data_IF_758804259309
#
_entry.id   IF_758804259309
#
_cell.length_a   1.000
_cell.length_b   1.000
_cell.length_c   1.000
_cell.angle_alpha   90.00
_cell.angle_beta   90.00
_cell.angle_gamma   90.00
#
_symmetry.space_group_name_H-M   'P 1'
#
loop_
_entity.id
_entity.type
_entity.pdbx_description
1 polymer ?
#
# COMPACT_ATOMS: atom_id res chain seq x y z
N UNK A 1 -16.70 58.93 28.95
CA UNK A 1 -16.86 57.69 28.05
C UNK A 1 -18.17 56.64 28.11
N UNK A 2 -18.79 57.44 28.16
CA UNK A 2 -20.36 56.98 28.09
C UNK A 2 -21.34 57.28 26.94
N UNK A 3 -20.85 58.21 26.19
CA UNK A 3 -21.62 58.59 24.54
C UNK A 3 -21.36 58.56 23.59
N UNK A 4 -19.86 57.28 23.62
CA UNK A 4 -19.30 57.03 21.89
C UNK A 4 -19.73 55.94 21.47
N UNK A 5 -20.55 55.63 22.28
CA UNK A 5 -20.68 53.90 22.54
C UNK A 5 -22.63 53.19 21.74
N UNK A 6 -23.34 54.93 21.53
CA UNK A 6 -24.47 54.03 21.35
C UNK A 6 -24.79 55.02 19.43
N UNK A 7 -23.43 55.11 18.93
CA UNK A 7 -23.48 55.69 17.95
C UNK A 7 -22.96 55.05 16.58
N UNK A 8 -22.26 53.68 17.10
CA UNK A 8 -22.22 52.73 16.43
C UNK A 8 -22.93 51.34 15.91
N UNK A 9 -24.31 51.55 16.84
CA UNK A 9 -25.29 50.00 16.44
C UNK A 9 -26.80 50.65 15.76
N UNK A 10 -26.31 52.25 15.35
CA UNK A 10 -27.21 52.71 14.47
C UNK A 10 -27.25 52.68 12.84
N UNK A 11 -26.03 52.04 12.54
CA UNK A 11 -25.66 51.75 11.07
C UNK A 11 -25.75 50.44 10.36
N UNK A 12 -25.79 49.46 10.96
CA UNK A 12 -26.39 48.43 10.68
C UNK A 12 -27.53 47.87 10.18
N UNK A 13 -28.45 48.71 10.28
CA UNK A 13 -29.91 48.43 10.26
C UNK A 13 -30.47 48.71 9.01
N UNK A 14 -29.86 49.05 7.59
CA UNK A 14 -30.84 49.87 6.53
C UNK A 14 -29.83 48.84 5.58
N UNK A 15 -29.63 47.69 5.55
CA UNK A 15 -29.16 47.04 3.82
C UNK A 15 -30.12 45.66 4.07
N UNK A 16 -30.68 45.37 4.37
CA UNK A 16 -31.77 44.25 3.95
C UNK A 16 -33.25 44.83 3.53
N UNK A 17 -33.17 45.32 2.43
CA UNK A 17 -34.38 45.30 1.74
C UNK A 17 -34.18 45.84 0.15
N UNK A 18 -34.18 44.70 -0.60
CA UNK A 18 -34.37 44.70 -2.30
C UNK A 18 -33.80 43.70 -3.36
N UNK A 19 -33.92 42.97 -3.56
CA UNK A 19 -34.65 42.25 -4.78
C UNK A 19 -34.94 40.97 -4.30
N UNK A 20 -36.09 40.38 -4.94
CA UNK A 20 -36.61 38.93 -5.04
C UNK A 20 -36.02 39.39 -7.06
N UNK A 21 -36.33 37.39 -6.94
CA UNK A 21 -35.38 36.84 -8.35
C UNK A 21 -34.82 36.00 -8.31
N UNK A 22 -35.55 34.70 -7.92
CA UNK A 22 -34.77 33.38 -8.47
C UNK A 22 -33.97 32.75 -7.75
N UNK A 23 -34.63 31.88 -6.90
CA UNK A 23 -34.07 30.59 -6.57
C UNK A 23 -33.08 29.46 -7.91
N UNK A 24 -32.21 29.89 -8.10
CA UNK A 24 -31.19 29.41 -8.69
C UNK A 24 -30.63 28.70 -7.47
N UNK A 25 -31.33 27.18 -7.29
CA UNK A 25 -30.30 26.47 -6.67
C UNK A 25 -28.79 26.09 -7.22
N UNK A 26 -27.74 26.66 -6.42
CA UNK A 26 -26.54 26.65 -7.16
C UNK A 26 -26.66 24.99 -6.11
N UNK A 27 -26.18 24.10 -7.43
CA UNK A 27 -25.94 23.02 -7.03
C UNK A 27 -24.74 23.05 -6.59
N UNK A 28 -24.07 23.31 -5.07
CA UNK A 28 -22.65 23.04 -5.02
C UNK A 28 -22.11 22.02 -5.17
N UNK A 29 -21.63 21.61 -6.47
CA UNK A 29 -20.61 20.32 -7.12
C UNK A 29 -19.68 20.05 -5.59
N UNK A 30 -19.96 19.07 -4.84
CA UNK A 30 -19.19 18.74 -3.77
C UNK A 30 -17.72 18.76 -4.74
N UNK A 31 -17.19 19.07 -3.84
CA UNK A 31 -15.43 18.38 -4.94
C UNK A 31 -15.62 17.31 -4.69
N UNK A 32 -14.57 16.58 -5.34
CA UNK A 32 -14.49 15.08 -5.62
C UNK A 32 -13.54 14.55 -4.42
N UNK A 33 -13.97 13.66 -3.83
CA UNK A 33 -13.52 13.00 -2.80
C UNK A 33 -12.05 12.72 -3.15
N UNK A 34 -10.84 12.31 -2.17
CA UNK A 34 -9.52 12.08 -2.54
C UNK A 34 -9.09 11.20 -1.50
N UNK A 35 -8.47 9.84 -2.61
CA UNK A 35 -8.20 8.22 -2.16
C UNK A 35 -6.87 8.89 -2.05
N UNK A 36 -6.25 8.34 -1.31
CA UNK A 36 -4.58 8.22 -1.14
C UNK A 36 -4.07 6.95 -1.42
N UNK A 37 -3.61 6.14 -2.07
CA UNK A 37 -3.41 4.87 -2.32
C UNK A 37 -1.46 4.78 -2.19
N UNK A 38 -0.99 3.67 -1.83
CA UNK A 38 0.26 3.70 -1.51
C UNK A 38 0.21 1.89 -1.94
N UNK A 39 1.37 1.97 -2.83
CA UNK A 39 1.54 0.47 -3.55
C UNK A 39 2.85 0.51 -3.94
N UNK A 40 2.95 -0.78 -4.26
CA UNK A 40 3.85 -1.19 -4.94
C UNK A 40 3.98 -0.56 -6.82
N UNK A 41 5.14 0.07 -6.91
CA UNK A 41 5.39 0.51 -8.44
C UNK A 41 4.72 -0.70 -9.77
N UNK A 42 3.87 -0.08 -10.61
CA UNK A 42 3.14 -1.04 -11.41
C UNK A 42 2.36 -1.67 -11.08
N UNK A 43 1.74 -2.03 -10.35
CA UNK A 43 1.21 -3.00 -9.52
C UNK A 43 -0.75 -2.78 -10.02
N UNK A 44 -0.82 -1.41 -9.98
CA UNK A 44 -2.38 -0.98 -10.36
C UNK A 44 -2.41 -0.35 -11.86
N UNK A 45 -2.93 -0.74 -12.64
CA UNK A 45 -3.05 -0.07 -14.13
C UNK A 45 -3.63 1.68 -13.95
N UNK A 46 -2.72 2.34 -14.82
CA UNK A 46 -3.45 3.30 -14.66
C UNK A 46 -4.69 3.93 -15.45
N UNK A 47 -5.27 2.69 -15.58
CA UNK A 47 -7.02 2.73 -16.61
C UNK A 47 -7.80 2.16 -15.98
N UNK A 48 -7.09 1.59 -14.96
CA UNK A 48 -8.23 0.99 -14.08
C UNK A 48 -8.37 2.37 -13.00
N UNK A 49 -7.47 2.91 -12.27
CA UNK A 49 -7.41 3.95 -11.30
C UNK A 49 -8.08 5.29 -12.43
N UNK A 50 -8.02 5.49 -13.79
CA UNK A 50 -8.87 6.62 -14.20
C UNK A 50 -10.89 5.90 -14.59
N UNK A 51 -10.51 4.36 -14.39
CA UNK A 51 -12.41 4.16 -14.38
C UNK A 51 -12.75 4.17 -13.33
N UNK A 52 -12.34 4.01 -12.16
CA UNK A 52 -12.44 4.19 -10.46
C UNK A 52 -12.69 5.52 -10.60
N UNK A 53 -11.74 6.49 -10.97
CA UNK A 53 -12.34 8.19 -10.16
C UNK A 53 -13.56 8.58 -11.19
N UNK A 54 -13.88 7.66 -12.28
CA UNK A 54 -15.21 8.20 -12.62
C UNK A 54 -16.13 7.84 -12.24
N UNK A 55 -15.70 6.40 -12.20
CA UNK A 55 -17.47 5.54 -11.42
C UNK A 55 -17.62 6.25 -9.60
N UNK A 56 -16.37 6.39 -9.32
CA UNK A 56 -16.85 6.87 -7.76
C UNK A 56 -16.79 8.60 -7.40
N UNK A 57 -16.49 9.07 -8.70
CA UNK A 57 -16.71 10.63 -8.57
C UNK A 57 -15.47 11.58 -7.74
N UNK A 58 -14.11 10.51 -7.80
CA UNK A 58 -13.56 10.70 -6.68
C UNK A 58 -12.16 10.88 -7.49
N UNK A 59 -10.77 11.56 -6.88
CA UNK A 59 -9.30 11.52 -7.08
C UNK A 59 -8.69 10.30 -6.63
N UNK A 60 -7.57 9.59 -7.25
CA UNK A 60 -6.76 8.98 -6.27
C UNK A 60 -5.45 9.14 -6.49
N UNK A 61 -4.79 9.52 -5.29
CA UNK A 61 -3.86 9.85 -5.30
C UNK A 61 -2.46 8.66 -5.15
N UNK A 62 -1.91 8.25 -6.06
CA UNK A 62 -0.89 7.11 -6.10
C UNK A 62 0.57 7.31 -6.04
N UNK A 63 0.72 6.84 -4.73
CA UNK A 63 2.49 6.84 -4.43
C UNK A 63 2.55 4.92 -4.66
N UNK A 64 4.04 5.54 -4.41
CA UNK A 64 4.60 4.45 -4.64
C UNK A 64 5.82 4.16 -3.89
N UNK A 65 5.77 2.84 -3.36
CA UNK A 65 7.55 2.46 -2.60
C UNK A 65 8.36 1.60 -3.25
N UNK A 66 9.36 1.46 -3.11
CA UNK A 66 10.45 0.30 -3.63
C UNK A 66 10.46 -1.00 -2.84
N UNK A 67 10.46 -0.95 -1.58
CA UNK A 67 10.27 -2.17 -0.18
C UNK A 67 9.28 -1.65 0.90
N UNK A 68 8.97 -2.97 1.54
CA UNK A 68 8.00 -2.90 2.45
C UNK A 68 8.98 -2.01 4.08
N UNK A 69 10.42 -2.01 3.70
CA UNK A 69 10.70 -0.84 4.95
C UNK A 69 10.90 0.20 4.79
N UNK A 70 10.68 0.91 3.67
CA UNK A 70 9.85 2.22 2.82
C UNK A 70 9.00 2.56 3.57
N UNK A 71 7.90 2.06 2.99
CA UNK A 71 6.41 2.36 3.33
C UNK A 71 6.76 2.06 4.73
N UNK A 72 7.15 1.25 5.59
CA UNK A 72 6.82 1.53 7.18
C UNK A 72 7.72 2.75 7.76
N UNK A 73 8.55 3.24 7.12
CA UNK A 73 9.43 4.40 7.66
C UNK A 73 8.54 5.40 7.18
N UNK A 74 7.58 5.51 5.86
CA UNK A 74 7.16 6.58 5.61
C UNK A 74 5.83 6.52 6.63
N UNK A 75 4.99 5.43 7.14
CA UNK A 75 3.94 5.30 7.91
C UNK A 75 4.36 6.08 9.18
N UNK A 76 5.06 5.64 9.11
CA UNK A 76 5.91 6.23 10.84
C UNK A 76 6.49 7.31 11.13
N UNK A 77 7.03 8.49 10.12
CA UNK A 77 7.22 9.53 9.95
C UNK A 77 5.76 10.09 10.41
N UNK A 78 4.75 9.74 10.05
CA UNK A 78 3.47 10.40 10.13
C UNK A 78 3.25 11.54 9.41
N UNK A 79 3.95 11.91 8.41
CA UNK A 79 3.82 13.66 7.50
C UNK A 79 2.84 12.79 6.39
N UNK A 80 2.51 11.73 5.84
CA UNK A 80 1.43 11.48 4.94
C UNK A 80 -0.03 10.30 5.68
N UNK A 81 -0.81 10.75 5.30
CA UNK A 81 -2.20 9.79 5.03
C UNK A 81 -2.58 9.58 3.94
N UNK A 82 -1.91 8.32 4.35
CA UNK A 82 -2.81 6.78 3.78
C UNK A 82 -4.76 6.16 3.89
N UNK A 83 -5.37 6.41 2.71
CA UNK A 83 -6.46 5.56 3.38
C UNK A 83 -6.59 4.03 3.05
N UNK A 84 -5.14 3.68 1.85
CA UNK A 84 -5.24 2.63 1.23
C UNK A 84 -3.57 2.44 1.44
N UNK A 85 -3.02 0.90 1.61
CA UNK A 85 -1.71 0.73 1.52
C UNK A 85 -2.11 -1.06 1.01
N UNK A 86 -1.14 -1.13 0.21
CA UNK A 86 -0.45 -2.43 -0.49
C UNK A 86 0.59 -3.12 -0.26
N UNK A 87 1.19 -3.71 1.30
CA UNK A 87 2.45 -4.17 1.80
C UNK A 87 2.68 -5.67 1.17
N UNK A 88 3.15 -6.19 1.47
CA UNK A 88 3.43 -7.31 1.73
C UNK A 88 3.21 -8.38 2.99
N UNK A 89 2.48 -9.88 2.88
CA UNK A 89 1.98 -10.47 4.24
C UNK A 89 2.71 -9.87 5.39
N UNK A 90 3.86 -10.74 5.51
CA UNK A 90 4.85 -10.31 6.80
C UNK A 90 4.73 -8.54 7.22
N UNK A 91 4.43 -7.75 6.40
CA UNK A 91 4.38 -6.51 7.32
C UNK A 91 2.73 -6.50 7.07
N UNK A 92 2.00 -6.63 7.23
CA UNK A 92 0.68 -6.62 7.05
C UNK A 92 0.78 -7.17 9.19
N UNK A 93 1.31 -8.24 9.27
CA UNK A 93 1.84 -8.68 10.48
C UNK A 93 2.35 -7.74 11.61
N UNK A 94 3.12 -6.68 10.97
CA UNK A 94 3.95 -5.64 11.72
C UNK A 94 2.86 -4.56 11.99
N UNK A 95 2.11 -4.30 11.00
CA UNK A 95 1.72 -3.04 10.93
C UNK A 95 0.07 -3.15 11.84
N UNK A 96 -0.41 -4.47 11.97
CA UNK A 96 -1.10 -4.79 12.69
C UNK A 96 -0.83 -4.96 14.46
N UNK A 97 0.50 -5.39 14.80
CA UNK A 97 1.38 -5.49 16.46
C UNK A 97 1.57 -3.95 16.33
N UNK A 98 1.82 -3.00 15.29
CA UNK A 98 2.28 -1.68 15.87
C UNK A 98 0.69 -0.64 16.00
N UNK A 99 -0.49 -1.16 16.07
CA UNK A 99 -2.01 -0.84 15.79
C UNK A 99 -1.75 0.55 14.46
N UNK A 100 -1.47 0.17 12.88
CA UNK A 100 -1.17 1.10 12.02
C UNK A 100 -2.27 0.83 11.66
N UNK A 101 -3.34 -0.29 11.37
CA UNK A 101 -4.29 -0.68 10.50
C UNK A 101 -5.71 -0.44 10.90
N UNK A 102 -6.86 0.12 10.81
CA UNK A 102 -8.01 0.16 10.79
C UNK A 102 -8.48 -0.95 10.66
N UNK A 103 -9.71 -2.04 11.46
CA UNK A 103 -10.33 -2.63 11.31
C UNK A 103 -11.22 -2.46 9.89
N UNK A 104 -11.47 -3.60 8.86
CA UNK A 104 -12.21 -3.14 7.49
C UNK A 104 -13.55 -3.36 7.74
N UNK A 105 -14.68 -2.71 7.53
CA UNK A 105 -15.71 -3.33 7.30
C UNK A 105 -16.23 -4.57 5.62
N UNK A 106 -16.06 -5.32 6.75
CA UNK A 106 -16.68 -6.31 5.61
C UNK A 106 -17.94 -6.02 5.16
N UNK A 107 -18.66 -5.31 5.54
CA UNK A 107 -20.55 -5.08 4.98
C UNK A 107 -20.61 -4.28 3.11
N UNK A 108 -19.24 -3.55 3.53
CA UNK A 108 -18.93 -3.00 2.71
C UNK A 108 -18.28 -3.20 1.34
N UNK A 109 -17.95 -4.33 1.20
CA UNK A 109 -16.82 -5.20 0.50
C UNK A 109 -17.48 -6.52 0.19
N UNK A 110 -18.64 -6.44 -1.22
CA UNK A 110 -19.19 -7.59 -0.87
C UNK A 110 -18.44 -8.52 -2.10
N UNK A 111 -17.48 -7.78 -2.59
CA UNK A 111 -16.76 -8.47 -3.83
C UNK A 111 -15.78 -9.23 -3.17
N UNK A 112 -15.57 -9.29 -1.78
CA UNK A 112 -14.23 -10.35 -1.17
C UNK A 112 -14.53 -12.17 -1.48
N UNK A 113 -16.19 -11.99 -1.70
CA UNK A 113 -16.54 -13.37 -1.90
C UNK A 113 -16.05 -14.13 -3.55
N UNK A 114 -15.24 -12.97 -4.13
CA UNK A 114 -14.54 -13.32 -5.37
C UNK A 114 -13.18 -13.90 -4.97
N UNK A 115 -12.56 -13.72 -3.71
CA UNK A 115 -11.14 -14.03 -3.50
C UNK A 115 -11.44 -15.72 -3.76
N UNK A 116 -10.12 -15.92 -4.26
CA UNK A 116 -10.35 -17.88 -3.73
C UNK A 116 -10.15 -18.23 -2.13
N UNK A 117 -10.94 -19.25 -2.22
CA UNK A 117 -11.05 -19.79 -0.96
C UNK A 117 -9.51 -20.00 0.06
N UNK A 118 -8.76 -20.32 -0.87
CA UNK A 118 -7.37 -20.52 -0.68
C UNK A 118 -6.69 -20.02 0.11
N UNK A 119 -7.37 -18.35 0.15
CA UNK A 119 -6.87 -16.76 -0.09
C UNK A 119 -7.77 -16.45 0.89
N UNK A 120 -8.20 -16.67 1.08
CA UNK A 120 -9.22 -15.96 2.52
C UNK A 120 -8.67 -16.57 4.02
N UNK A 121 -9.03 -15.95 4.65
CA UNK A 121 -8.09 -15.72 6.09
C UNK A 121 -6.48 -16.50 5.90
N UNK A 122 -5.81 -15.81 5.33
CA UNK A 122 -4.68 -15.92 5.56
C UNK A 122 -3.75 -16.02 6.71
N UNK A 123 -2.52 -16.68 7.03
CA UNK A 123 -1.93 -17.01 7.91
C UNK A 123 -1.36 -15.80 8.86
N UNK A 124 -1.31 -14.54 7.98
CA UNK A 124 -0.96 -13.08 8.26
C UNK A 124 -2.48 -12.27 9.23
N UNK A 125 -3.44 -12.97 8.67
CA UNK A 125 -4.53 -12.25 9.10
C UNK A 125 -5.74 -13.16 9.11
N UNK A 126 -5.52 -14.12 10.24
CA UNK A 126 -6.66 -15.52 10.18
C UNK A 126 -8.30 -14.66 10.35
N UNK A 127 -8.45 -13.44 10.76
CA UNK A 127 -9.64 -13.22 11.18
C UNK A 127 -10.18 -12.30 9.87
N UNK A 128 -9.61 -12.23 8.95
CA UNK A 128 -9.38 -11.00 7.56
C UNK A 128 -9.75 -9.49 8.04
N UNK A 129 -9.86 -9.58 9.73
CA UNK A 129 -10.21 -7.84 9.78
C UNK A 129 -9.17 -6.82 9.74
N UNK A 130 -7.83 -6.89 8.80
CA UNK A 130 -7.37 -6.26 8.26
C UNK A 130 -7.09 -5.47 7.14
N UNK A 131 -6.95 -7.13 6.20
CA UNK A 131 -6.69 -7.12 5.22
C UNK A 131 -7.59 -7.71 4.73
N UNK A 132 -7.54 -7.56 2.90
CA UNK A 132 -7.96 -8.57 1.87
C UNK A 132 -6.63 -8.63 0.89
N UNK A 133 -6.66 -9.56 0.42
CA UNK A 133 -5.75 -10.27 -0.46
C UNK A 133 -6.03 -9.52 -2.03
N UNK A 134 -5.32 -9.11 -2.57
CA UNK A 134 -4.98 -8.66 -3.79
C UNK A 134 -4.38 -9.77 -4.77
N UNK A 135 -3.20 -9.82 -4.35
CA UNK A 135 -2.35 -10.83 -5.33
C UNK A 135 -1.53 -11.90 -4.50
N UNK A 136 -0.83 -12.53 -5.16
CA UNK A 136 -0.04 -13.50 -4.55
C UNK A 136 0.87 -13.95 -6.47
N UNK A 137 2.19 -14.38 -5.60
CA UNK A 137 3.12 -15.16 -6.60
C UNK A 137 4.14 -15.45 -6.19
N UNK A 138 5.23 -16.25 -7.03
CA UNK A 138 6.13 -16.44 -6.69
C UNK A 138 7.56 -15.88 -7.32
N UNK A 139 8.61 -16.45 -6.43
CA UNK A 139 9.82 -15.72 -6.48
C UNK A 139 10.67 -16.67 -7.33
N UNK A 140 11.47 -16.69 -8.38
CA UNK A 140 11.79 -17.41 -9.03
C UNK A 140 13.40 -17.08 -9.76
N UNK A 141 14.31 -17.55 -10.22
CA UNK A 141 15.12 -18.12 -11.29
C UNK A 141 15.10 -17.36 -12.38
N UNK A 142 15.05 -16.22 -13.15
CA UNK A 142 15.15 -16.14 -14.25
C UNK A 142 16.30 -16.00 -15.35
N UNK A 143 16.85 -16.92 -15.89
CA UNK A 143 17.73 -16.72 -16.76
C UNK A 143 17.93 -16.13 -18.20
N UNK A 144 19.15 -15.98 -18.86
CA UNK A 144 19.08 -15.45 -20.53
C UNK A 144 19.69 -16.59 -20.75
N UNK A 145 18.75 -17.26 -21.84
CA UNK A 145 19.31 -18.50 -22.61
C UNK A 145 20.27 -18.24 -23.71
N UNK A 146 20.85 -16.50 -23.63
CA UNK A 146 21.79 -16.66 -25.13
C UNK A 146 23.23 -16.62 -23.87
N UNK A 147 23.02 -16.38 -22.92
CA UNK A 147 24.78 -16.41 -22.19
C UNK A 147 24.80 -17.64 -21.51
N UNK A 148 23.83 -18.07 -20.53
CA UNK A 148 23.54 -19.31 -19.78
C UNK A 148 22.89 -20.69 -20.41
N UNK A 149 23.98 -21.85 -20.97
CA UNK A 149 23.17 -22.79 -21.48
C UNK A 149 22.19 -23.95 -20.55
N UNK A 150 22.88 -24.06 -19.29
CA UNK A 150 22.02 -24.99 -18.52
C UNK A 150 21.32 -24.03 -17.48
N UNK A 151 20.12 -24.37 -17.30
CA UNK A 151 19.28 -23.69 -16.50
C UNK A 151 19.30 -24.03 -15.12
N UNK A 152 19.57 -23.10 -14.47
CA UNK A 152 19.46 -23.19 -13.27
C UNK A 152 18.77 -24.17 -12.65
N UNK A 153 18.80 -24.72 -11.79
CA UNK A 153 17.65 -25.78 -10.87
C UNK A 153 17.30 -25.81 -9.64
N UNK A 154 18.57 -24.88 -9.18
CA UNK A 154 18.14 -24.82 -7.30
C UNK A 154 18.93 -23.51 -6.96
N UNK A 155 18.49 -22.98 -6.02
CA UNK A 155 19.11 -22.06 -5.58
C UNK A 155 20.67 -21.41 -5.49
N UNK A 156 21.18 -22.50 -4.73
CA UNK A 156 22.80 -22.84 -4.85
C UNK A 156 23.23 -22.54 -6.21
N UNK A 157 22.87 -22.63 -7.04
CA UNK A 157 23.51 -22.47 -8.29
C UNK A 157 23.67 -20.87 -8.50
N UNK A 158 22.55 -19.95 -7.79
CA UNK A 158 23.52 -18.30 -7.74
C UNK A 158 24.68 -18.12 -7.02
N UNK A 159 25.16 -18.95 -6.54
CA UNK A 159 26.44 -18.85 -5.96
C UNK A 159 27.93 -19.17 -6.45
N UNK A 160 27.32 -19.71 -8.01
CA UNK A 160 28.27 -20.45 -8.74
C UNK A 160 29.24 -18.75 -8.94
N UNK A 161 30.31 -19.39 -9.21
CA UNK A 161 32.00 -18.65 -9.76
C UNK A 161 31.44 -17.73 -11.02
N UNK A 162 31.19 -18.27 -11.93
CA UNK A 162 30.62 -17.98 -13.06
C UNK A 162 28.96 -16.86 -13.08
N UNK A 163 28.65 -16.85 -12.34
CA UNK A 163 27.43 -15.86 -12.39
C UNK A 163 27.63 -14.51 -11.35
N UNK A 164 29.32 -14.39 -10.73
CA UNK A 164 30.17 -13.80 -9.61
C UNK A 164 29.73 -12.35 -11.20
N UNK A 165 29.43 -11.12 -10.45
CA UNK A 165 29.01 -9.76 -10.79
C UNK A 165 27.65 -9.96 -11.48
N UNK A 166 27.18 -11.28 -12.13
CA UNK A 166 26.31 -11.03 -13.40
C UNK A 166 24.82 -11.40 -12.87
N UNK A 167 24.60 -11.01 -11.63
CA UNK A 167 23.08 -11.69 -10.54
C UNK A 167 22.24 -10.03 -10.51
N UNK A 168 20.86 -9.47 -10.38
CA UNK A 168 20.37 -8.84 -10.20
C UNK A 168 19.38 -9.39 -9.65
N UNK A 169 19.30 -8.96 -8.34
CA UNK A 169 18.30 -9.09 -6.87
C UNK A 169 17.47 -8.65 -6.85
N UNK A 170 16.17 -8.78 -6.32
CA UNK A 170 15.31 -7.69 -5.81
C UNK A 170 16.05 -7.23 -4.96
N UNK A 171 15.67 -5.83 -4.84
CA UNK A 171 15.60 -4.75 -3.68
C UNK A 171 14.54 -5.21 -2.42
N UNK A 172 14.36 -6.11 -1.55
CA UNK A 172 13.26 -6.56 -1.07
C UNK A 172 14.62 -7.70 0.19
N UNK A 173 14.98 -7.49 1.62
CA UNK A 173 15.50 -7.95 2.26
C UNK A 173 15.19 -8.91 2.71
N UNK A 174 13.70 -9.75 2.54
CA UNK A 174 13.10 -11.21 2.83
C UNK A 174 13.31 -11.87 1.66
N UNK A 175 12.81 -11.41 0.80
CA UNK A 175 13.43 -11.97 -0.43
C UNK A 175 15.00 -12.86 -0.46
N UNK A 176 16.16 -11.58 -0.67
CA UNK A 176 17.42 -12.04 -0.97
C UNK A 176 17.56 -13.11 0.35
N UNK A 177 17.33 -12.83 1.67
CA UNK A 177 17.63 -13.28 2.86
C UNK A 177 17.15 -15.00 2.62
N UNK A 178 15.82 -14.59 2.01
CA UNK A 178 15.37 -15.69 1.77
C UNK A 178 15.59 -17.21 1.00
N UNK A 179 16.72 -16.30 -0.02
CA UNK A 179 16.95 -17.32 -1.29
C UNK A 179 18.35 -18.08 -0.57
N UNK A 180 19.24 -16.76 0.42
CA UNK A 180 20.02 -17.76 0.81
C UNK A 180 19.53 -18.76 2.37
N UNK A 181 18.55 -18.40 3.16
CA UNK A 181 18.03 -19.30 3.77
C UNK A 181 17.73 -20.92 2.74
N UNK A 182 16.98 -20.92 1.71
CA UNK A 182 16.33 -21.69 1.11
C UNK A 182 18.23 -22.88 0.28
N UNK A 183 18.84 -22.14 0.15
CA UNK A 183 20.67 -22.56 -0.27
C UNK A 183 20.79 -23.53 0.93
N UNK A 184 20.70 -22.95 2.28
CA UNK A 184 21.20 -23.77 3.63
C UNK A 184 20.37 -24.24 4.03
N UNK A 185 19.09 -24.90 3.17
CA UNK A 185 18.03 -25.87 3.34
C UNK A 185 17.07 -25.49 4.47
N UNK A 186 17.34 -24.03 4.03
CA UNK A 186 15.96 -23.37 5.78
C UNK A 186 14.61 -23.56 4.80
N UNK A 187 13.93 -23.22 5.94
CA UNK A 187 12.70 -22.46 5.67
C UNK A 187 12.89 -20.56 5.22
N UNK A 188 12.47 -20.14 3.93
CA UNK A 188 12.42 -18.75 3.50
C UNK A 188 11.53 -17.83 4.46
N UNK A 189 11.01 -18.75 5.65
CA UNK A 189 10.35 -18.26 6.99
C UNK A 189 10.48 -18.10 8.11
N UNK A 190 12.28 -18.70 7.90
CA UNK A 190 12.83 -19.00 9.23
C UNK A 190 12.85 -17.81 9.85
N UNK A 191 12.53 -17.77 11.42
CA UNK A 191 12.65 -17.24 12.16
C UNK A 191 14.11 -17.35 13.74
N UNK A 192 14.74 -18.37 13.13
CA UNK A 192 16.09 -18.74 14.25
C UNK A 192 16.87 -18.02 13.72
N UNK A 193 17.44 -17.37 14.67
CA UNK A 193 18.16 -16.11 14.86
C UNK A 193 19.95 -16.86 14.43
N UNK A 194 19.99 -17.77 14.60
CA UNK A 194 21.31 -18.23 13.91
C UNK A 194 21.23 -18.95 12.13
N UNK A 195 20.19 -19.21 11.97
CA UNK A 195 19.78 -19.76 10.72
C UNK A 195 19.76 -18.45 9.70
N UNK A 196 19.10 -17.40 10.50
CA UNK A 196 19.18 -15.74 9.59
C UNK A 196 20.63 -15.28 10.21
N UNK A 197 21.30 -15.29 10.89
CA UNK A 197 22.33 -14.93 10.46
C UNK A 197 23.26 -15.77 9.53
N UNK A 198 23.51 -16.99 9.86
CA UNK A 198 24.22 -17.84 8.40
C UNK A 198 23.97 -17.39 6.74
N UNK A 199 22.46 -16.84 6.76
CA UNK A 199 21.78 -16.16 5.52
C UNK A 199 21.97 -15.12 5.08
N UNK A 200 22.39 -14.36 6.26
CA UNK A 200 23.13 -13.05 6.03
C UNK A 200 24.18 -12.74 5.47
N UNK A 201 25.52 -13.63 6.08
CA UNK A 201 26.35 -13.76 5.56
C UNK A 201 27.13 -14.41 4.38
N UNK A 202 26.21 -14.51 3.60
CA UNK A 202 26.30 -15.91 2.52
C UNK A 202 26.36 -14.87 1.12
#
# INVERSE_FOLDING_TARGET
MKKLLSLLIALVAFAIVGCGGGDKKSESKAEPQVLNLFSWADNVDPAVIEKFEKENNCKVNYDVFANNEELLAKLQAGGAQYDVIQPSDYMVTTLVKLGMLEELNHANMPNTKNIMKSLQAPSYDPTGKYSVVYTWGMTGIVYNKKYIKEAPTSWNDLWKDEYKGRLILLNDNREVIGMALKKNGHSNNSINPQEVEAAVQD
#
